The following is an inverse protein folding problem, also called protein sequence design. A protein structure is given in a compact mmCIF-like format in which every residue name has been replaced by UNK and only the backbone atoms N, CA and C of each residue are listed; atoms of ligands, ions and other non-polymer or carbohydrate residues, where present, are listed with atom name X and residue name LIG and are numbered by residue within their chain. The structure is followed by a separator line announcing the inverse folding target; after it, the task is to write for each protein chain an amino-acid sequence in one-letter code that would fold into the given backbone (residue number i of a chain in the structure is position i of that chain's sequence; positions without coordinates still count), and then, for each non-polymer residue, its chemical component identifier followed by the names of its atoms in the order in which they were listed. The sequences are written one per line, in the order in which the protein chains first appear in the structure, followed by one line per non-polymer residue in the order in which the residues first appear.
data_IF_257956609998
#
_entry.id   IF_257956609998
#
_cell.length_a   1.000
_cell.length_b   1.000
_cell.length_c   1.000
_cell.angle_alpha   90.00
_cell.angle_beta   90.00
_cell.angle_gamma   90.00
#
_symmetry.space_group_name_H-M   'P 1'
#
loop_
_entity.id
_entity.type
_entity.pdbx_description
1 polymer ?
#
# COMPACT_ATOMS: atom_id res chain seq x y z
N UNK A 1 -72.28 -14.69 11.94
CA UNK A 1 -70.99 -15.46 11.34
C UNK A 1 -69.66 -15.21 11.59
N UNK A 2 -69.03 -15.74 12.42
CA UNK A 2 -67.85 -15.77 12.80
C UNK A 2 -66.78 -16.09 11.82
N UNK A 3 -66.07 -15.25 11.15
CA UNK A 3 -64.63 -15.71 10.15
C UNK A 3 -63.27 -15.69 11.21
N UNK A 4 -63.20 -17.22 11.61
CA UNK A 4 -61.72 -17.48 11.84
C UNK A 4 -61.01 -17.09 10.73
N UNK A 5 -60.01 -16.29 11.05
CA UNK A 5 -59.01 -16.19 10.61
C UNK A 5 -57.33 -17.04 10.58
N UNK A 6 -57.09 -17.88 9.92
CA UNK A 6 -56.16 -18.72 9.72
C UNK A 6 -54.84 -18.38 9.65
N UNK A 7 -53.63 -18.05 10.50
CA UNK A 7 -52.62 -17.08 10.47
C UNK A 7 -51.32 -18.89 10.15
N UNK A 8 -51.31 -18.99 9.34
CA UNK A 8 -50.17 -19.85 8.48
C UNK A 8 -48.82 -19.22 8.83
N UNK A 9 -48.56 -19.79 9.67
CA UNK A 9 -47.09 -19.20 10.79
C UNK A 9 -46.26 -20.60 9.78
N UNK A 10 -45.70 -20.00 8.60
CA UNK A 10 -44.88 -20.19 7.94
C UNK A 10 -43.73 -20.46 8.92
N UNK A 11 -43.35 -21.66 9.13
CA UNK A 11 -41.83 -22.39 9.87
C UNK A 11 -41.08 -21.98 8.68
N UNK A 12 -40.04 -21.01 9.14
CA UNK A 12 -38.71 -21.24 8.36
C UNK A 12 -38.03 -22.24 9.18
N UNK A 13 -37.84 -23.20 8.21
CA UNK A 13 -37.03 -24.25 8.66
C UNK A 13 -35.63 -24.06 8.45
N UNK A 14 -34.98 -23.39 9.31
CA UNK A 14 -33.64 -23.58 9.24
C UNK A 14 -32.74 -24.43 8.38
N UNK A 15 -32.36 -24.53 7.19
CA UNK A 15 -31.77 -25.95 6.69
C UNK A 15 -30.97 -26.18 7.68
N UNK A 16 -31.07 -27.13 8.41
CA UNK A 16 -29.78 -27.98 9.16
C UNK A 16 -29.22 -28.85 8.50
N UNK A 17 -28.00 -28.47 8.02
CA UNK A 17 -26.84 -29.06 7.47
C UNK A 17 -27.27 -31.05 8.01
N UNK A 18 -27.02 -31.62 6.92
CA UNK A 18 -27.19 -32.90 7.79
C UNK A 18 -25.73 -33.46 8.09
N UNK A 19 -24.59 -32.50 8.21
CA UNK A 19 -23.39 -33.29 8.27
C UNK A 19 -23.44 -32.33 9.85
N UNK A 20 -22.46 -33.07 11.08
CA UNK A 20 -22.11 -32.21 12.06
C UNK A 20 -20.55 -31.90 11.70
N UNK A 21 -20.03 -30.34 12.12
CA UNK A 21 -18.88 -30.04 11.78
C UNK A 21 -18.43 -30.36 13.22
N UNK A 22 -17.17 -31.25 13.23
CA UNK A 22 -16.31 -31.73 14.54
C UNK A 22 -14.92 -30.62 13.98
N UNK A 23 -14.50 -30.86 15.30
CA UNK A 23 -13.39 -30.30 16.06
C UNK A 23 -12.45 -30.46 15.18
N UNK A 24 -12.06 -31.84 14.86
CA UNK A 24 -10.75 -32.36 14.09
C UNK A 24 -10.80 -31.84 12.50
N UNK A 25 -11.87 -31.70 12.37
CA UNK A 25 -12.17 -31.19 10.23
C UNK A 25 -11.74 -29.67 10.79
N UNK A 26 -11.94 -29.22 11.67
CA UNK A 26 -11.64 -27.71 11.94
C UNK A 26 -10.12 -27.29 12.24
N UNK A 27 -9.42 -28.00 12.67
CA UNK A 27 -7.93 -27.81 13.34
C UNK A 27 -7.11 -28.61 11.97
N UNK A 28 -7.85 -29.39 11.07
CA UNK A 28 -6.97 -30.16 10.54
C UNK A 28 -6.95 -29.33 8.96
N UNK A 29 -8.02 -27.92 9.24
CA UNK A 29 -7.99 -27.34 7.88
C UNK A 29 -8.97 -27.66 6.92
N UNK A 30 -10.09 -28.60 7.12
CA UNK A 30 -10.59 -28.93 6.06
C UNK A 30 -12.16 -27.78 5.27
N UNK A 31 -12.10 -26.79 6.05
CA UNK A 31 -13.57 -25.66 5.85
C UNK A 31 -12.41 -24.38 5.19
N UNK A 32 -10.88 -24.69 5.32
CA UNK A 32 -10.25 -23.46 4.59
C UNK A 32 -10.47 -23.14 2.88
N UNK A 33 -10.63 -22.09 3.75
CA UNK A 33 -11.22 -21.07 1.47
C UNK A 33 -9.47 -20.32 1.54
N UNK A 34 -9.90 -20.09 0.19
CA UNK A 34 -8.87 -19.23 -0.24
C UNK A 34 -9.48 -17.73 -0.49
N UNK A 35 -8.88 -17.01 0.21
CA UNK A 35 -9.65 -15.79 0.16
C UNK A 35 -8.87 -14.73 -0.80
N UNK A 36 -7.65 -15.17 -1.45
CA UNK A 36 -6.48 -14.46 -2.11
C UNK A 36 -5.69 -14.99 -3.00
N UNK A 37 -5.65 -14.60 -4.08
CA UNK A 37 -4.63 -15.43 -5.16
C UNK A 37 -3.41 -14.76 -5.35
N UNK A 38 -2.51 -15.53 -5.65
CA UNK A 38 -1.12 -14.85 -5.54
C UNK A 38 -1.09 -13.50 -6.04
N UNK A 39 -0.03 -12.22 -5.72
CA UNK A 39 -0.33 -11.08 -6.05
C UNK A 39 -0.04 -10.71 -7.64
N UNK A 40 -1.19 -10.39 -8.24
CA UNK A 40 -1.17 -9.94 -9.62
C UNK A 40 -0.93 -8.53 -9.76
N UNK A 41 0.35 -8.09 -10.27
CA UNK A 41 0.66 -6.67 -10.22
C UNK A 41 0.35 -6.30 -11.62
N UNK A 42 0.04 -5.03 -11.66
CA UNK A 42 -0.83 -4.10 -13.03
C UNK A 42 0.58 -3.80 -14.29
N UNK A 43 0.66 -4.22 -14.96
CA UNK A 43 1.50 -3.45 -16.28
C UNK A 43 1.26 -1.82 -16.55
N UNK A 44 1.96 -1.07 -16.60
CA UNK A 44 1.58 0.66 -17.07
C UNK A 44 0.65 0.17 -18.32
N UNK A 45 0.42 -0.65 -19.79
CA UNK A 45 -0.13 -0.86 -20.40
C UNK A 45 -1.61 -1.70 -20.03
N UNK A 46 -1.81 -1.56 -18.88
CA UNK A 46 -3.51 -2.23 -18.11
C UNK A 46 -3.76 -3.35 -18.94
N UNK A 47 -3.33 -3.66 -19.89
CA UNK A 47 -3.78 -4.85 -20.38
C UNK A 47 -3.27 -6.25 -19.84
N UNK A 48 -2.17 -6.32 -19.35
CA UNK A 48 -1.38 -7.43 -18.96
C UNK A 48 -0.75 -6.92 -17.40
N UNK A 49 -0.37 -8.32 -17.15
CA UNK A 49 -0.22 -8.11 -15.31
C UNK A 49 0.91 -9.19 -14.83
N UNK A 50 1.85 -8.95 -13.84
CA UNK A 50 3.22 -10.22 -13.88
C UNK A 50 2.55 -10.65 -12.71
N UNK A 51 2.85 -11.63 -11.80
CA UNK A 51 2.55 -12.87 -10.93
C UNK A 51 3.66 -13.83 -11.09
N UNK A 52 4.12 -14.01 -9.75
CA UNK A 52 5.09 -15.62 -9.99
C UNK A 52 4.44 -16.40 -9.99
N UNK A 53 5.11 -17.39 -10.39
CA UNK A 53 4.42 -19.04 -10.26
C UNK A 53 4.52 -19.70 -9.20
N UNK A 54 4.18 -20.93 -8.97
CA UNK A 54 3.74 -21.64 -8.07
C UNK A 54 4.61 -22.14 -7.39
N UNK A 55 5.88 -22.09 -7.81
CA UNK A 55 7.23 -22.65 -7.19
C UNK A 55 8.17 -21.26 -7.20
N UNK A 56 7.65 -19.98 -7.30
CA UNK A 56 8.59 -18.72 -7.09
C UNK A 56 9.62 -18.81 -7.69
N UNK A 57 9.88 -19.42 -8.47
CA UNK A 57 11.26 -19.42 -9.61
C UNK A 57 11.21 -18.39 -10.89
N UNK A 58 9.73 -17.84 -11.20
CA UNK A 58 9.84 -17.60 -12.35
C UNK A 58 8.85 -16.09 -12.04
N UNK A 59 9.02 -14.95 -12.98
CA UNK A 59 7.99 -13.77 -13.09
C UNK A 59 7.55 -13.97 -14.59
N UNK A 60 5.98 -14.45 -14.46
CA UNK A 60 5.37 -14.13 -15.65
C UNK A 60 4.35 -12.87 -16.27
N UNK A 61 4.50 -13.09 -17.20
CA UNK A 61 3.38 -11.26 -17.75
C UNK A 61 2.17 -12.40 -18.40
N UNK A 62 1.15 -12.12 -18.14
CA UNK A 62 -0.21 -12.66 -18.37
C UNK A 62 -0.73 -11.76 -18.79
N UNK A 63 -1.61 -11.88 -19.65
CA UNK A 63 -2.99 -10.96 -20.14
C UNK A 63 -4.20 -11.27 -19.29
N UNK A 64 -4.73 -9.81 -19.00
CA UNK A 64 -5.70 -10.06 -18.33
C UNK A 64 -6.88 -10.11 -19.10
N UNK A 65 -7.26 -10.17 -20.52
CA UNK A 65 -8.35 -10.65 -21.41
C UNK A 65 -8.66 -12.03 -21.20
N UNK A 66 -7.45 -12.87 -21.53
CA UNK A 66 -7.39 -14.60 -21.56
C UNK A 66 -6.91 -15.36 -20.52
N UNK A 67 -6.27 -14.49 -19.29
CA UNK A 67 -5.52 -15.14 -18.66
C UNK A 67 -4.38 -15.83 -18.94
N UNK A 68 -3.78 -15.89 -20.28
CA UNK A 68 -2.50 -16.93 -20.67
C UNK A 68 -1.15 -15.85 -20.81
N UNK A 69 -0.13 -16.90 -20.47
CA UNK A 69 0.86 -16.58 -19.94
C UNK A 69 1.45 -15.97 -21.58
N UNK A 70 2.18 -14.84 -21.13
CA UNK A 70 2.91 -13.84 -22.66
C UNK A 70 4.01 -13.86 -22.67
N UNK A 71 4.60 -13.82 -21.97
CA UNK A 71 6.58 -13.85 -21.59
C UNK A 71 6.45 -14.32 -20.18
N UNK A 72 7.43 -14.40 -20.13
CA UNK A 72 8.60 -14.51 -18.76
C UNK A 72 10.04 -13.52 -18.75
N UNK A 73 9.54 -12.53 -17.89
CA UNK A 73 10.41 -11.33 -17.22
C UNK A 73 11.32 -11.94 -16.49
N UNK A 74 11.49 -12.84 -15.64
CA UNK A 74 12.21 -13.16 -15.01
C UNK A 74 12.22 -15.05 -14.89
N UNK A 75 13.55 -15.61 -14.45
CA UNK A 75 13.53 -16.91 -14.24
C UNK A 75 14.89 -17.32 -13.43
N UNK A 76 14.82 -17.39 -12.46
CA UNK A 76 15.59 -17.73 -11.60
C UNK A 76 17.09 -18.94 -12.22
N UNK A 77 16.39 -19.54 -12.51
CA UNK A 77 17.05 -21.10 -12.80
C UNK A 77 17.78 -21.02 -14.32
N UNK A 78 17.57 -19.73 -15.11
CA UNK A 78 18.28 -19.11 -16.27
C UNK A 78 19.05 -17.74 -16.41
N UNK A 79 18.96 -17.07 -15.31
CA UNK A 79 19.74 -16.17 -15.55
C UNK A 79 20.98 -16.19 -14.90
N UNK A 80 22.12 -15.30 -15.51
CA UNK A 80 23.00 -15.40 -15.32
C UNK A 80 23.83 -14.77 -14.29
N UNK A 81 24.75 -15.88 -13.04
CA UNK A 81 25.18 -15.57 -12.12
C UNK A 81 24.01 -15.71 -10.52
N UNK A 82 23.12 -15.84 -11.24
CA UNK A 82 21.66 -15.80 -10.46
C UNK A 82 21.90 -17.51 -9.27
N UNK A 83 22.31 -17.31 -7.79
CA UNK A 83 22.98 -18.26 -7.31
C UNK A 83 21.86 -18.89 -6.36
N UNK A 84 20.31 -18.73 -6.58
CA UNK A 84 19.19 -19.04 -6.10
C UNK A 84 18.26 -19.62 -7.25
N UNK A 85 17.06 -20.84 -6.62
CA UNK A 85 16.75 -21.20 -7.52
C UNK A 85 14.98 -20.18 -7.17
N UNK A 86 14.27 -20.00 -6.36
CA UNK A 86 13.47 -19.23 -5.71
C UNK A 86 13.43 -17.83 -4.91
N UNK A 87 12.50 -16.96 -4.80
CA UNK A 87 12.55 -15.75 -4.30
C UNK A 87 11.26 -15.79 -3.95
N UNK A 88 11.44 -14.56 -2.65
CA UNK A 88 10.04 -14.32 -2.06
C UNK A 88 9.07 -12.88 -2.81
N UNK A 89 9.63 -12.03 -3.38
CA UNK A 89 9.06 -11.25 -4.06
C UNK A 89 9.57 -10.39 -4.49
N UNK A 90 9.25 -9.29 -5.66
CA UNK A 90 9.87 -8.60 -6.80
C UNK A 90 9.14 -7.48 -6.78
N UNK A 91 9.91 -6.03 -7.42
CA UNK A 91 9.49 -5.48 -7.99
C UNK A 91 10.32 -4.57 -9.48
N UNK A 92 9.14 -4.40 -10.54
CA UNK A 92 10.17 -3.70 -11.60
C UNK A 92 10.10 -2.39 -11.71
N UNK A 93 11.40 -1.83 -12.33
CA UNK A 93 11.60 -0.48 -12.75
C UNK A 93 10.86 0.03 -13.60
N UNK A 94 10.10 1.52 -13.86
CA UNK A 94 9.55 1.91 -14.75
C UNK A 94 9.77 1.55 -15.91
N UNK A 95 11.06 1.67 -16.62
CA UNK A 95 11.59 1.22 -17.39
C UNK A 95 11.29 -0.34 -17.95
N UNK A 96 11.33 -1.27 -17.50
CA UNK A 96 11.15 -2.31 -17.32
C UNK A 96 12.96 -2.78 -17.70
N UNK A 97 13.67 -2.19 -17.36
CA UNK A 97 15.21 -2.38 -17.26
C UNK A 97 15.97 -3.34 -16.28
N UNK A 98 14.95 -3.31 -15.02
CA UNK A 98 15.84 -3.71 -13.85
C UNK A 98 14.70 -4.18 -13.23
N UNK A 99 14.84 -5.39 -12.79
CA UNK A 99 13.70 -5.94 -11.84
C UNK A 99 14.79 -6.41 -10.57
N UNK A 100 14.23 -6.04 -9.48
CA UNK A 100 14.51 -6.13 -8.02
C UNK A 100 13.47 -7.87 -7.59
N UNK A 101 14.48 -8.92 -6.93
CA UNK A 101 13.89 -10.13 -6.55
C UNK A 101 14.78 -9.80 -5.13
N UNK A 102 13.84 -10.50 -4.31
CA UNK A 102 14.53 -10.40 -2.85
C UNK A 102 13.97 -11.92 -2.36
N UNK A 103 15.03 -12.33 -0.89
CA UNK A 103 15.06 -13.74 -0.92
C UNK A 103 15.06 -13.35 0.77
N UNK A 104 15.41 -14.48 1.85
CA UNK A 104 15.57 -15.14 2.99
C UNK A 104 14.71 -13.44 3.76
N UNK A 105 13.50 -13.48 3.66
CA UNK A 105 12.51 -12.29 4.46
C UNK A 105 12.56 -12.87 5.73
N UNK A 106 13.32 -11.64 6.56
CA UNK A 106 12.52 -11.64 7.93
C UNK A 106 11.55 -10.76 7.94
N UNK A 107 10.64 -10.75 9.28
CA UNK A 107 9.95 -9.88 10.00
C UNK A 107 10.47 -8.88 10.98
N UNK A 108 10.02 -8.16 11.03
CA UNK A 108 10.77 -7.00 12.00
C UNK A 108 9.81 -6.86 13.15
N UNK A 109 8.26 -6.55 12.51
CA UNK A 109 7.12 -6.10 13.02
C UNK A 109 6.38 -6.85 12.53
N UNK A 110 5.07 -6.44 12.41
CA UNK A 110 3.76 -7.13 12.16
C UNK A 110 3.93 -7.05 10.41
N UNK A 111 4.51 -5.31 9.55
CA UNK A 111 4.18 -5.27 8.36
C UNK A 111 5.95 -5.16 7.62
N UNK A 112 6.56 -4.82 8.32
CA UNK A 112 8.18 -4.26 7.88
C UNK A 112 9.10 -5.39 7.75
N UNK A 113 10.00 -5.65 7.01
CA UNK A 113 10.52 -6.54 6.73
C UNK A 113 12.33 -6.43 6.31
N UNK A 114 13.06 -7.68 6.37
CA UNK A 114 14.27 -6.96 5.47
C UNK A 114 14.60 -8.34 4.82
N UNK A 115 15.44 -8.22 4.19
CA UNK A 115 15.73 -9.37 2.73
C UNK A 115 16.68 -8.84 1.98
N UNK A 116 17.28 -10.48 1.49
CA UNK A 116 18.99 -10.40 0.79
C UNK A 116 17.84 -9.50 -0.57
N UNK A 117 18.48 -8.46 -1.54
CA UNK A 117 18.08 -7.63 -2.34
C UNK A 117 18.37 -7.89 -3.48
N UNK A 118 18.09 -8.48 -4.59
CA UNK A 118 19.08 -8.81 -5.72
C UNK A 118 18.48 -8.22 -7.00
N UNK A 119 19.41 -7.38 -7.84
CA UNK A 119 18.97 -6.69 -8.90
C UNK A 119 18.99 -7.90 -10.47
N UNK A 120 18.05 -7.59 -11.22
CA UNK A 120 18.31 -8.48 -12.06
C UNK A 120 18.24 -7.55 -13.90
N UNK A 121 19.33 -7.35 -14.67
CA UNK A 121 19.53 -6.36 -15.31
C UNK A 121 19.08 -7.53 -16.24
N UNK A 122 18.02 -7.19 -16.87
CA UNK A 122 16.68 -7.59 -17.77
C UNK A 122 17.61 -7.93 -19.45
N UNK A 123 18.39 -6.87 -19.72
CA UNK A 123 19.06 -6.67 -20.94
C UNK A 123 20.29 -7.67 -21.15
N UNK A 124 21.04 -7.57 -19.75
CA UNK A 124 22.15 -8.58 -19.34
C UNK A 124 21.93 -9.92 -19.68
N UNK A 125 20.45 -10.19 -18.80
CA UNK A 125 20.09 -11.71 -18.11
C UNK A 125 20.93 -11.81 -17.25
N UNK A 126 21.62 -10.79 -16.32
CA UNK A 126 22.35 -11.27 -14.94
C UNK A 126 21.85 -10.65 -13.98
N UNK A 127 21.97 -11.39 -12.77
CA UNK A 127 21.50 -11.31 -11.16
C UNK A 127 22.35 -10.76 -10.48
N UNK A 128 23.03 -9.50 -9.84
CA UNK A 128 23.92 -9.23 -8.71
C UNK A 128 23.39 -8.41 -7.50
N UNK A 129 23.69 -9.13 -6.36
CA UNK A 129 22.81 -8.63 -4.97
C UNK A 129 23.09 -6.93 -5.30
N UNK A 130 22.14 -5.94 -5.00
CA UNK A 130 21.95 -4.50 -4.83
C UNK A 130 22.97 -4.18 -3.88
N UNK A 131 23.68 -4.63 -2.91
CA UNK A 131 24.40 -3.98 -1.88
C UNK A 131 25.90 -4.68 -2.01
N UNK A 132 27.16 -4.25 -2.54
CA UNK A 132 27.89 -4.82 -1.99
C UNK A 132 28.78 -5.54 -0.53
N UNK A 133 27.89 -5.08 0.36
CA UNK A 133 28.22 -5.05 1.49
C UNK A 133 27.06 -6.52 2.22
N UNK A 134 27.30 -6.83 3.06
CA UNK A 134 26.41 -8.22 3.92
C UNK A 134 25.54 -7.69 4.53
N UNK A 135 24.48 -8.31 4.59
CA UNK A 135 23.34 -8.03 5.07
C UNK A 135 22.43 -7.94 4.73
N UNK A 136 21.40 -7.77 4.88
CA UNK A 136 19.62 -7.55 4.45
C UNK A 136 18.91 -6.24 4.03
N UNK A 137 18.74 -6.06 3.49
CA UNK A 137 17.88 -4.79 2.94
C UNK A 137 16.38 -4.38 3.50
N UNK A 138 16.00 -3.16 3.69
CA UNK A 138 14.64 -2.91 3.62
C UNK A 138 14.04 -1.82 2.30
N UNK A 139 13.08 -1.99 2.62
CA UNK A 139 12.16 -0.96 1.57
C UNK A 139 12.89 -0.20 0.23
N UNK A 140 13.37 -1.65 -0.73
CA UNK A 140 14.08 -0.91 -2.15
C UNK A 140 13.07 -0.18 -2.38
N UNK A 141 13.05 1.03 -3.73
CA UNK A 141 12.69 1.67 -4.00
C UNK A 141 13.08 2.40 -5.09
N UNK A 142 13.09 2.23 -6.27
CA UNK A 142 13.36 2.34 -7.92
C UNK A 142 13.34 4.49 -8.00
N UNK A 143 14.11 4.53 -8.02
CA UNK A 143 13.87 6.00 -8.64
C UNK A 143 12.81 6.00 -9.94
N UNK A 144 12.02 7.37 -10.54
CA UNK A 144 11.46 7.10 -11.40
C UNK A 144 11.74 6.86 -12.22
N UNK A 145 12.85 7.35 -12.88
CA UNK A 145 13.68 7.09 -14.05
C UNK A 145 13.79 5.14 -14.36
N UNK A 146 13.98 4.79 -13.48
CA UNK A 146 14.49 3.31 -12.93
C UNK A 146 15.99 3.06 -13.25
N UNK A 147 16.92 3.93 -13.11
CA UNK A 147 18.04 4.16 -12.70
C UNK A 147 18.92 4.01 -11.48
N UNK A 148 18.08 4.19 -10.75
CA UNK A 148 18.87 3.98 -8.82
C UNK A 148 17.77 3.62 -8.33
N UNK A 149 18.18 2.87 -7.38
CA UNK A 149 17.24 2.61 -6.20
C UNK A 149 17.74 2.67 -4.70
N UNK A 150 17.38 3.56 -3.90
CA UNK A 150 17.34 3.61 -2.98
C UNK A 150 16.63 2.60 -1.52
N UNK A 151 17.45 2.14 -0.88
CA UNK A 151 17.21 1.24 0.36
C UNK A 151 17.53 1.40 1.51
N UNK A 152 17.33 0.94 2.48
CA UNK A 152 17.80 1.16 4.15
C UNK A 152 18.71 -0.24 4.81
N UNK A 153 19.72 0.07 4.94
CA UNK A 153 20.43 -0.82 5.62
C UNK A 153 21.33 -0.30 6.54
N UNK A 154 20.93 -1.79 8.03
CA UNK A 154 21.70 -0.82 9.17
C UNK A 154 20.92 0.85 9.80
N UNK A 155 19.46 0.83 9.65
CA UNK A 155 18.91 2.09 9.61
C UNK A 155 19.32 3.21 9.02
N UNK A 156 20.41 3.00 7.78
CA UNK A 156 20.77 4.16 7.03
C UNK A 156 20.12 3.91 5.50
N UNK A 157 20.21 5.22 4.94
CA UNK A 157 19.79 4.85 3.28
C UNK A 157 21.13 4.77 2.75
N UNK A 158 20.73 4.02 1.32
CA UNK A 158 21.45 4.02 0.65
C UNK A 158 20.96 4.04 -0.68
N UNK A 159 21.58 4.33 -1.52
CA UNK A 159 21.63 4.09 -3.72
C UNK A 159 22.61 3.96 -4.03
N UNK A 160 22.18 2.23 -4.80
CA UNK A 160 22.18 2.35 -5.89
C UNK A 160 22.34 2.68 -7.26
N UNK A 161 23.19 3.20 -8.36
CA UNK A 161 23.19 3.64 -9.18
C UNK A 161 23.69 2.25 -10.19
N UNK A 162 22.61 1.88 -10.83
CA UNK A 162 22.90 0.42 -12.26
C UNK A 162 23.97 0.95 -12.98
N UNK A 163 23.20 2.50 -13.66
CA UNK A 163 24.18 2.90 -14.81
C UNK A 163 26.01 2.70 -14.32
N UNK A 164 26.40 2.91 -13.28
CA UNK A 164 27.64 3.04 -13.11
C UNK A 164 28.13 1.97 -11.74
N UNK A 165 27.30 0.98 -11.62
CA UNK A 165 27.27 0.10 -10.55
C UNK A 165 27.93 0.54 -9.18
N UNK A 166 27.45 1.65 -8.63
CA UNK A 166 27.99 2.36 -7.88
C UNK A 166 26.71 2.47 -6.61
N UNK A 167 27.44 2.53 -5.18
CA UNK A 167 26.67 2.65 -3.72
C UNK A 167 26.93 3.80 -3.42
N UNK A 168 26.07 4.64 -3.02
CA UNK A 168 26.44 5.70 -1.88
C UNK A 168 25.86 5.64 -0.83
N UNK A 169 26.03 5.61 0.27
CA UNK A 169 25.56 6.00 1.27
C UNK A 169 25.08 7.43 1.73
N UNK A 170 23.82 7.70 1.90
CA UNK A 170 23.10 9.01 2.20
C UNK A 170 22.90 9.51 3.34
N UNK A 171 22.48 8.49 4.20
CA UNK A 171 22.53 8.99 5.73
C UNK A 171 23.97 8.07 6.75
N UNK A 172 24.20 8.22 7.83
CA UNK A 172 25.52 7.75 8.67
C UNK A 172 25.26 7.79 10.01
N UNK A 173 24.39 8.15 10.21
CA UNK A 173 24.13 8.27 12.01
C UNK A 173 22.57 7.52 12.69
N UNK A 174 22.16 6.55 11.58
CA UNK A 174 21.20 5.22 11.94
C UNK A 174 21.87 4.26 12.80
N UNK A 175 21.35 4.25 13.87
CA UNK A 175 21.91 3.38 15.10
C UNK A 175 20.06 2.56 15.69
N UNK A 176 20.37 1.22 16.01
CA UNK A 176 19.56 0.66 16.25
C UNK A 176 18.46 1.14 17.85
N UNK A 177 17.35 1.50 17.77
CA UNK A 177 16.72 1.82 19.04
C UNK A 177 16.49 3.31 19.64
N UNK A 178 17.41 4.14 18.73
CA UNK A 178 18.32 5.46 18.39
C UNK A 178 17.59 6.46 17.15
N UNK A 179 17.88 6.25 16.48
CA UNK A 179 18.17 6.58 14.93
C UNK A 179 17.77 5.96 13.60
N UNK A 180 16.53 6.32 12.87
CA UNK A 180 15.98 5.45 12.08
C UNK A 180 15.80 6.56 10.78
N UNK A 181 16.65 6.05 9.54
CA UNK A 181 16.62 7.07 8.39
C UNK A 181 15.68 6.20 7.25
N UNK A 182 14.47 6.83 6.80
CA UNK A 182 13.28 6.74 5.97
C UNK A 182 13.03 5.49 6.07
N UNK A 183 12.62 4.38 6.86
CA UNK A 183 12.29 3.38 8.02
C UNK A 183 11.49 4.09 9.02
N UNK A 184 10.82 3.48 9.01
CA UNK A 184 9.40 3.84 10.45
C UNK A 184 9.94 3.38 11.75
N UNK A 185 9.24 4.23 12.79
CA UNK A 185 9.29 3.36 14.19
C UNK A 185 8.59 2.66 14.12
N UNK A 186 7.90 1.61 15.54
CA UNK A 186 7.03 0.63 15.79
C UNK A 186 5.88 1.63 15.89
N UNK A 187 5.15 2.60 16.30
CA UNK A 187 4.06 3.51 16.13
C UNK A 187 3.61 3.84 14.96
N UNK A 188 4.52 3.88 14.20
CA UNK A 188 3.97 4.46 12.76
C UNK A 188 3.59 3.28 11.81
N UNK A 189 4.39 2.32 11.65
CA UNK A 189 4.10 0.78 11.13
C UNK A 189 2.67 0.30 11.50
N UNK A 190 2.25 0.33 13.34
CA UNK A 190 1.36 -0.03 13.27
C UNK A 190 0.07 0.99 13.61
N UNK A 191 -0.18 2.22 13.55
CA UNK A 191 -1.18 3.05 13.91
C UNK A 191 -1.08 3.98 12.35
N UNK A 192 -0.01 3.84 11.88
CA UNK A 192 -0.63 4.52 10.43
C UNK A 192 -0.06 3.37 8.99
N UNK A 193 -0.19 2.16 9.69
CA UNK A 193 0.13 1.30 8.76
C UNK A 193 1.56 1.83 7.63
N UNK A 194 2.38 2.36 7.75
CA UNK A 194 3.49 3.00 6.68
C UNK A 194 4.65 2.18 7.44
N UNK A 195 5.79 1.74 6.62
CA UNK A 195 7.06 1.14 6.75
C UNK A 195 8.07 1.84 5.93
N UNK A 196 7.63 2.28 4.51
CA UNK A 196 8.50 3.54 4.11
C UNK A 196 7.79 4.99 4.14
N UNK A 197 8.82 5.98 4.26
CA UNK A 197 8.85 7.04 4.10
C UNK A 197 9.94 7.85 3.75
N UNK A 198 10.29 7.16 2.63
CA UNK A 198 11.52 7.70 1.40
C UNK A 198 10.61 7.78 0.12
N UNK A 199 10.60 9.38 -0.13
CA UNK A 199 9.97 9.53 -1.23
C UNK A 199 11.01 10.23 -2.94
N UNK A 200 10.98 9.21 -4.01
CA UNK A 200 11.67 10.49 -4.56
C UNK A 200 10.77 11.71 -5.97
N UNK A 201 11.55 12.13 -5.97
CA UNK A 201 10.83 13.01 -7.09
C UNK A 201 11.04 13.04 -8.32
N UNK A 202 9.96 13.31 -8.72
CA UNK A 202 9.49 12.60 -10.35
C UNK A 202 10.85 12.75 -11.62
N UNK A 203 11.68 13.63 -11.16
CA UNK A 203 12.76 13.79 -12.09
C UNK A 203 13.78 13.32 -11.66
N UNK A 204 13.98 12.31 -10.60
CA UNK A 204 14.81 11.79 -10.19
C UNK A 204 15.94 12.10 -9.29
N UNK A 205 16.17 13.85 -9.43
CA UNK A 205 17.16 14.17 -8.36
C UNK A 205 17.17 14.41 -6.83
N UNK A 206 16.54 14.12 -5.97
CA UNK A 206 16.49 14.48 -4.92
C UNK A 206 15.36 12.96 -4.11
N UNK A 207 15.90 13.04 -2.98
CA UNK A 207 15.43 11.58 -2.42
C UNK A 207 15.53 12.47 -0.88
N UNK A 208 12.87 12.30 -0.94
CA UNK A 208 13.27 13.04 0.55
C UNK A 208 13.18 11.92 1.46
N UNK A 209 13.34 12.04 2.50
CA UNK A 209 12.68 11.01 3.51
C UNK A 209 12.93 11.37 5.26
N UNK A 210 12.01 10.82 6.03
CA UNK A 210 11.99 11.12 7.31
C UNK A 210 12.98 10.70 8.15
N UNK A 211 12.99 10.97 9.33
CA UNK A 211 14.44 10.67 10.32
C UNK A 211 13.57 10.97 11.56
N UNK A 212 13.62 9.68 11.85
CA UNK A 212 13.22 9.39 13.73
C UNK A 212 14.12 9.37 14.27
N UNK A 213 13.91 10.42 15.42
CA UNK A 213 15.14 10.03 16.46
C UNK A 213 13.76 9.17 18.01
N UNK A 214 14.57 7.72 17.93
CA UNK A 214 13.49 7.33 19.03
C UNK A 214 14.68 7.54 20.79
N UNK A 215 15.27 8.02 20.47
CA UNK A 215 16.28 7.66 21.85
C UNK A 215 15.25 8.24 23.40
N UNK A 216 14.61 9.15 23.09
CA UNK A 216 13.76 9.56 24.70
C UNK A 216 12.38 8.47 24.06
N UNK A 217 12.22 7.58 23.62
CA UNK A 217 11.33 6.47 23.60
C UNK A 217 11.52 5.31 24.55
N UNK A 218 10.34 5.04 25.58
CA UNK A 218 11.32 3.73 26.84
C UNK A 218 10.84 2.88 25.49
N UNK A 219 12.06 1.85 26.23
CA UNK A 219 12.07 0.42 25.50
C UNK A 219 10.65 -0.32 26.46
N UNK A 220 10.34 -1.63 25.75
CA UNK A 220 9.60 -2.88 26.04
C UNK A 220 10.47 -3.82 25.71
N UNK A 221 10.29 -4.38 27.00
CA UNK A 221 10.79 -6.02 27.05
C UNK A 221 9.86 -7.27 27.13
N UNK A 222 9.86 -7.67 25.79
CA UNK A 222 8.88 -8.91 25.95
C UNK A 222 9.58 -10.13 25.88
N UNK A 223 8.65 -11.08 26.41
CA UNK A 223 9.26 -12.42 26.89
C UNK A 223 9.26 -13.74 25.51
N UNK A 224 9.76 -14.01 24.81
CA UNK A 224 10.10 -14.99 23.85
C UNK A 224 10.34 -16.17 23.61
N UNK A 225 9.31 -17.16 24.14
CA UNK A 225 9.21 -18.39 24.44
C UNK A 225 9.48 -19.29 22.99
N UNK A 226 10.80 -19.80 23.44
CA UNK A 226 11.10 -21.07 22.26
C UNK A 226 11.42 -22.45 22.84
N UNK A 227 12.18 -22.83 22.31
CA UNK A 227 12.39 -24.78 22.16
C UNK A 227 13.24 -24.74 24.29
N UNK A 228 13.77 -23.78 24.20
CA UNK A 228 14.81 -23.64 25.70
C UNK A 228 14.02 -23.59 26.84
N UNK A 229 14.75 -24.15 28.00
CA UNK A 229 13.93 -24.06 29.56
C UNK A 229 13.92 -22.50 29.81
N UNK A 230 14.85 -21.33 29.67
CA UNK A 230 14.09 -19.98 29.68
C UNK A 230 14.07 -19.27 28.62
N UNK A 231 13.03 -18.50 28.67
CA UNK A 231 13.11 -17.15 27.57
C UNK A 231 13.82 -16.26 27.18
N UNK A 232 13.99 -15.65 26.17
CA UNK A 232 14.78 -14.95 25.67
C UNK A 232 14.11 -13.48 25.56
N UNK A 233 14.59 -12.55 25.44
CA UNK A 233 13.68 -10.99 25.29
C UNK A 233 14.17 -10.73 23.96
N UNK A 234 13.22 -9.89 23.76
CA UNK A 234 12.76 -8.91 22.25
C UNK A 234 13.17 -7.72 22.88
N UNK A 235 14.02 -6.74 22.86
CA UNK A 235 13.94 -5.40 22.94
C UNK A 235 13.71 -4.37 22.07
N UNK A 236 12.44 -3.40 22.36
CA UNK A 236 12.20 -2.57 21.16
C UNK A 236 11.31 -1.04 21.52
N UNK A 237 11.66 0.07 20.92
CA UNK A 237 11.06 1.52 21.37
C UNK A 237 9.28 1.20 21.70
N UNK A 238 8.78 1.15 22.18
CA UNK A 238 7.45 0.67 21.85
C UNK A 238 6.48 2.17 23.41
N UNK A 239 6.37 3.24 23.38
CA UNK A 239 5.64 4.24 23.89
C UNK A 239 4.40 3.77 24.07
N UNK A 240 4.35 3.88 25.70
CA UNK A 240 2.75 3.18 25.81
C UNK A 240 1.53 4.64 25.98
N UNK A 241 0.72 4.85 26.49
CA UNK A 241 0.38 6.16 26.54
C UNK A 241 0.55 7.21 26.92
N UNK A 242 0.33 8.15 26.85
CA UNK A 242 1.16 9.12 27.62
C UNK A 242 2.62 9.55 27.55
N UNK A 243 3.14 8.61 26.92
CA UNK A 243 4.86 8.38 27.24
C UNK A 243 5.39 9.83 25.74
N UNK A 244 6.42 9.58 25.62
CA UNK A 244 6.96 10.31 24.84
C UNK A 244 7.19 9.31 23.28
N UNK A 245 6.67 9.96 21.76
CA UNK A 245 7.01 9.06 21.30
C UNK A 245 8.63 9.46 20.22
N UNK A 246 9.13 9.02 19.07
CA UNK A 246 9.88 9.87 18.40
C UNK A 246 9.86 10.82 18.05
N UNK A 247 11.11 11.74 18.22
CA UNK A 247 10.81 13.16 17.10
C UNK A 247 10.98 13.33 15.67
N UNK A 248 10.46 13.97 14.67
CA UNK A 248 10.50 13.36 13.74
C UNK A 248 11.06 14.43 12.69
N UNK A 249 12.07 14.36 11.56
CA UNK A 249 12.20 15.62 10.58
C UNK A 249 12.21 14.76 9.66
N UNK A 250 12.19 16.15 8.53
CA UNK A 250 11.95 15.48 7.14
C UNK A 250 13.70 16.38 6.12
N UNK A 251 14.12 15.27 5.63
CA UNK A 251 14.87 15.63 5.12
C UNK A 251 14.81 15.40 3.30
N UNK A 252 15.69 16.24 2.37
CA UNK A 252 15.96 16.21 1.21
C UNK A 252 17.27 15.71 1.05
N UNK A 253 17.49 15.14 0.03
CA UNK A 253 19.26 14.51 -0.40
C UNK A 253 18.76 14.84 -1.76
N UNK A 254 20.11 15.56 -2.40
CA UNK A 254 20.13 16.31 -3.86
C UNK A 254 21.08 14.76 -4.37
N UNK A 255 20.78 13.98 -5.45
CA UNK A 255 21.75 12.89 -6.29
C UNK A 255 22.75 13.75 -6.44
N UNK A 256 22.50 15.01 -7.45
CA UNK A 256 23.52 15.97 -7.80
C UNK A 256 24.89 16.25 -7.29
N UNK A 257 24.27 17.24 -6.01
CA UNK A 257 25.00 18.01 -5.30
C UNK A 257 25.94 17.22 -4.47
N UNK A 258 25.10 15.91 -4.04
CA UNK A 258 25.29 14.47 -2.97
C UNK A 258 25.13 15.60 -1.27
N UNK A 259 24.34 16.48 -1.11
CA UNK A 259 24.43 17.08 0.09
C UNK A 259 22.48 17.10 0.77
N UNK A 260 22.51 16.88 1.70
CA UNK A 260 21.25 17.03 2.31
C UNK A 260 20.93 17.71 3.24
N UNK A 261 19.71 18.00 3.38
CA UNK A 261 18.76 19.34 3.86
C UNK A 261 17.91 19.33 4.65
N UNK A 262 17.72 19.59 6.24
CA UNK A 262 16.70 19.37 6.65
C UNK A 262 15.18 20.30 6.07
N UNK A 263 14.17 19.91 6.45
CA UNK A 263 13.44 20.81 6.13
C UNK A 263 12.49 21.06 7.28
N UNK A 264 12.66 22.44 7.82
CA UNK A 264 11.36 22.67 9.14
C UNK A 264 10.08 22.46 8.86
N UNK A 265 9.35 21.32 9.13
CA UNK A 265 8.22 21.30 9.30
C UNK A 265 7.65 22.21 10.32
N UNK A 266 6.59 23.59 9.93
CA UNK A 266 6.15 24.44 10.06
C UNK A 266 5.20 24.20 11.42
N UNK A 267 5.20 23.19 11.98
CA UNK A 267 4.54 22.42 13.21
C UNK A 267 5.34 22.85 14.60
N UNK A 268 4.33 23.04 15.48
CA UNK A 268 4.73 23.46 16.78
C UNK A 268 4.31 22.19 17.79
N UNK A 269 4.93 22.09 19.13
CA UNK A 269 4.88 20.75 19.61
C UNK A 269 5.01 19.58 19.07
N UNK A 270 4.20 17.86 19.66
CA UNK A 270 4.64 16.07 19.21
C UNK A 270 3.54 16.33 17.90
N UNK A 271 4.21 16.01 17.29
CA UNK A 271 3.23 15.89 15.78
C UNK A 271 3.74 14.73 14.61
N UNK A 272 3.02 14.14 14.33
CA UNK A 272 3.25 12.65 13.54
C UNK A 272 3.32 13.72 11.88
N UNK A 273 4.22 12.67 11.19
CA UNK A 273 4.53 12.76 9.50
C UNK A 273 4.02 11.50 8.90
N UNK A 274 2.83 11.28 8.92
CA UNK A 274 2.31 10.14 8.45
C UNK A 274 2.60 9.96 7.02
N UNK A 275 3.14 10.90 6.05
CA UNK A 275 2.90 10.39 4.46
C UNK A 275 3.44 11.67 4.62
N UNK A 276 4.60 11.30 3.00
CA UNK A 276 5.42 12.18 2.12
C UNK A 276 5.14 11.61 0.89
N UNK A 277 4.99 12.36 0.06
CA UNK A 277 5.23 12.31 -1.50
C UNK A 277 5.04 13.10 -1.99
N UNK A 278 6.28 13.47 -3.29
CA UNK A 278 5.83 14.62 -4.42
C UNK A 278 4.84 14.32 -4.94
N UNK A 279 4.44 15.44 -5.70
CA UNK A 279 3.23 15.63 -6.64
C UNK A 279 3.93 15.09 -7.97
N UNK A 280 3.13 15.67 -9.51
CA UNK A 280 4.07 15.63 -10.37
C UNK A 280 5.23 16.58 -10.80
N UNK A 281 4.70 17.60 -9.95
CA UNK A 281 6.00 19.03 -9.86
C UNK A 281 7.66 18.28 -8.67
N UNK A 282 8.42 18.25 -9.51
CA UNK A 282 9.68 18.22 -8.54
C UNK A 282 10.03 18.97 -8.04
N UNK A 283 9.64 20.12 -7.58
CA UNK A 283 9.70 21.08 -6.56
C UNK A 283 8.29 21.36 -5.48
N UNK A 284 7.57 20.43 -5.72
CA UNK A 284 6.21 20.28 -4.48
C UNK A 284 6.68 18.58 -4.18
N UNK A 285 6.80 18.57 -2.80
CA UNK A 285 6.83 17.67 -2.10
C UNK A 285 5.92 17.89 -0.37
N UNK A 286 4.97 16.71 -0.91
CA UNK A 286 3.23 16.94 -0.29
C UNK A 286 4.42 16.25 1.41
N UNK A 287 4.09 17.02 2.14
CA UNK A 287 3.98 16.35 3.35
C UNK A 287 3.03 16.68 4.98
N UNK A 288 1.94 15.08 4.84
CA UNK A 288 1.29 15.13 5.67
C UNK A 288 1.73 15.41 7.23
N UNK A 289 1.08 16.48 7.81
CA UNK A 289 0.74 16.04 9.41
C UNK A 289 -0.10 15.88 10.28
N UNK A 290 0.14 15.29 11.36
CA UNK A 290 -1.22 15.15 12.85
C UNK A 290 -0.60 15.85 13.69
N UNK A 291 -1.07 16.28 14.24
CA UNK A 291 -1.17 16.61 16.24
C UNK A 291 -1.31 15.06 16.66
N UNK A 292 -0.52 15.78 18.08
CA UNK A 292 -0.01 14.29 18.76
C UNK A 292 -1.86 13.66 19.12
N UNK A 293 -2.89 14.45 19.20
CA UNK A 293 -4.57 14.06 19.24
C UNK A 293 -5.19 13.69 18.22
N UNK A 294 -4.34 13.78 17.18
CA UNK A 294 -4.53 13.39 15.53
C UNK A 294 -6.33 13.81 15.08
N UNK A 295 -6.84 15.20 15.43
CA UNK A 295 -8.24 15.81 15.03
C UNK A 295 -7.30 17.42 14.67
N UNK A 296 -5.95 17.63 14.04
CA UNK A 296 -5.60 18.19 13.44
C UNK A 296 -4.54 17.96 11.87
N UNK A 297 -5.01 17.94 10.76
CA UNK A 297 -4.54 17.35 9.85
C UNK A 297 -4.18 18.70 9.26
N UNK A 298 -2.59 18.67 8.76
CA UNK A 298 -1.95 19.39 8.17
C UNK A 298 -1.27 18.98 6.42
N UNK A 299 -1.55 19.28 4.92
CA UNK A 299 -1.13 19.39 4.27
C UNK A 299 0.06 20.25 3.51
N UNK A 300 1.53 20.03 3.34
CA UNK A 300 2.04 21.57 3.18
C UNK A 300 2.73 21.13 1.59
N UNK A 301 2.67 21.58 0.45
CA UNK A 301 4.12 21.86 -0.19
C UNK A 301 4.87 22.20 -0.03
N UNK A 302 6.35 21.14 -0.07
CA UNK A 302 7.82 22.23 0.46
C UNK A 302 8.44 21.95 -0.75
N UNK A 303 9.26 22.76 -1.29
CA UNK A 303 10.66 22.93 -2.26
C UNK A 303 11.74 21.88 -1.28
N UNK A 304 11.94 20.83 -2.27
CA UNK A 304 13.03 20.49 -1.58
C UNK A 304 14.23 21.10 -1.93
N UNK A 305 14.34 21.80 -2.59
CA UNK A 305 15.84 22.73 -2.98
C UNK A 305 15.61 24.21 -2.19
N UNK A 306 14.69 24.80 -1.85
CA UNK A 306 14.76 25.95 -0.72
C UNK A 306 14.39 25.81 0.57
N UNK A 307 13.57 24.53 0.88
CA UNK A 307 12.92 24.30 1.71
C UNK A 307 11.84 25.22 2.22
N UNK A 308 11.58 26.03 1.28
CA UNK A 308 9.92 27.10 1.35
C UNK A 308 9.04 26.01 1.38
N UNK A 309 8.12 25.94 2.43
CA UNK A 309 6.82 25.49 2.99
C UNK A 309 5.77 26.22 2.25
N UNK A 310 4.45 26.02 2.22
CA UNK A 310 3.10 26.16 1.82
C UNK A 310 2.19 25.08 2.55
N UNK A 311 1.21 26.14 3.04
CA UNK A 311 0.11 25.40 3.67
C UNK A 311 -1.03 25.12 2.46
N UNK A 312 -1.64 23.84 1.96
CA UNK A 312 -2.86 23.43 1.17
C UNK A 312 -3.61 22.66 1.57
N UNK A 313 -3.96 22.24 2.57
CA UNK A 313 -4.72 21.72 3.24
C UNK A 313 -4.47 21.90 4.57
N UNK A 314 -6.01 21.50 5.48
CA UNK A 314 -6.16 21.71 6.80
C UNK A 314 -7.60 21.09 6.77
N UNK A 315 -7.88 20.37 7.46
CA UNK A 315 -9.02 19.63 8.36
C UNK A 315 -8.62 19.62 9.71
N UNK A 316 -10.03 19.87 10.19
CA UNK A 316 -10.40 19.36 12.07
C UNK A 316 -11.28 18.86 12.07
N UNK A 317 -11.21 18.15 13.38
CA UNK A 317 -12.31 17.16 13.90
C UNK A 317 -12.23 17.53 15.06
N UNK A 318 -13.59 17.19 15.84
CA UNK A 318 -14.03 17.46 17.44
C UNK A 318 -13.33 16.24 17.94
N UNK A 319 -13.14 15.44 17.15
CA UNK A 319 -12.72 14.15 17.73
C UNK A 319 -11.37 13.36 17.19
N UNK A 320 -11.55 13.19 16.01
CA UNK A 320 -9.88 12.65 15.12
C UNK A 320 -10.00 12.88 13.95
N UNK A 321 -9.51 13.07 12.69
CA UNK A 321 -9.09 13.16 11.32
C UNK A 321 -8.62 11.22 11.37
N UNK A 322 -9.45 10.77 10.43
CA UNK A 322 -9.17 9.12 9.91
C UNK A 322 -7.75 9.15 9.43
N UNK A 323 -6.75 8.49 10.13
CA UNK A 323 -5.54 8.32 9.36
C UNK A 323 -5.56 7.59 7.72
N UNK A 324 -6.11 6.65 7.71
CA UNK A 324 -6.37 6.19 6.84
C UNK A 324 -6.65 5.94 5.29
N UNK A 325 -7.44 7.77 5.36
CA UNK A 325 -7.61 8.49 4.09
C UNK A 325 -6.59 9.50 3.95
N UNK A 326 -5.32 9.56 4.59
CA UNK A 326 -4.41 10.05 4.16
C UNK A 326 -3.47 9.34 2.93
N UNK A 327 -3.43 8.07 3.05
CA UNK A 327 -3.34 6.89 2.41
C UNK A 327 -3.48 6.97 0.77
N UNK A 328 -5.45 7.78 1.01
CA UNK A 328 -5.69 7.61 -0.97
C UNK A 328 -5.98 9.30 -1.05
N UNK A 329 -5.07 10.12 -0.95
CA UNK A 329 -4.64 11.35 -1.44
C UNK A 329 -3.75 10.91 -2.71
N UNK A 330 -4.47 11.25 -3.93
CA UNK A 330 -3.99 10.78 -5.01
C UNK A 330 -3.66 12.38 -5.78
N UNK A 331 -2.07 12.50 -6.16
CA UNK A 331 -1.54 13.46 -6.85
C UNK A 331 -1.98 13.27 -8.25
N UNK A 332 -3.14 14.74 -8.80
CA UNK A 332 -3.19 14.39 -10.61
C UNK A 332 -2.64 15.81 -11.06
N UNK A 333 -2.80 15.60 -12.44
CA UNK A 333 -1.99 16.78 -13.30
C UNK A 333 -2.83 18.46 -12.84
N UNK A 334 -3.96 18.23 -12.48
CA UNK A 334 -4.55 19.59 -12.29
C UNK A 334 -5.16 19.17 -10.89
N UNK A 335 -4.50 18.67 -9.89
CA UNK A 335 -4.98 18.90 -8.53
C UNK A 335 -4.66 17.36 -7.51
N UNK A 336 -5.83 16.99 -6.26
CA UNK A 336 -5.81 15.91 -5.97
C UNK A 336 -6.85 15.78 -5.34
N UNK A 337 -6.85 14.41 -5.06
CA UNK A 337 -7.88 13.73 -4.24
C UNK A 337 -7.98 13.49 -3.01
N UNK A 338 -9.05 13.58 -2.32
CA UNK A 338 -8.62 13.28 -0.62
C UNK A 338 -10.10 12.69 -0.38
N UNK A 339 -10.32 11.66 0.84
CA UNK A 339 -11.38 11.42 1.24
C UNK A 339 -11.34 12.08 2.92
N UNK A 340 -12.36 12.37 3.04
CA UNK A 340 -12.68 13.08 4.21
C UNK A 340 -13.97 12.74 4.58
N UNK A 341 -14.27 12.83 5.67
CA UNK A 341 -15.63 12.49 6.97
C UNK A 341 -16.23 14.37 7.15
N UNK A 342 -15.71 15.35 6.42
CA UNK A 342 -16.13 16.42 6.57
C UNK A 342 -17.62 16.93 6.67
N UNK A 343 -18.57 15.88 5.75
CA UNK A 343 -19.96 16.55 5.92
C UNK A 343 -20.71 15.33 6.69
N UNK A 344 -20.03 14.51 7.91
CA UNK A 344 -20.39 13.75 8.63
C UNK A 344 -20.57 12.22 7.88
N UNK A 345 -19.56 11.64 6.76
CA UNK A 345 -19.39 10.66 6.27
C UNK A 345 -18.34 10.65 5.02
N UNK A 346 -17.66 9.80 4.59
CA UNK A 346 -16.65 9.46 4.61
C UNK A 346 -16.95 9.61 2.79
N UNK A 347 -16.65 11.19 2.04
CA UNK A 347 -16.48 10.97 0.42
C UNK A 347 -15.33 11.44 0.18
N UNK A 348 -15.36 11.52 -1.14
CA UNK A 348 -14.13 12.10 -2.13
C UNK A 348 -14.27 13.38 -2.60
N UNK A 349 -13.11 14.13 -2.34
CA UNK A 349 -12.95 15.71 -2.50
C UNK A 349 -12.43 15.89 -3.78
N UNK A 350 -12.51 16.73 -4.44
CA UNK A 350 -11.39 17.22 -5.72
C UNK A 350 -11.48 18.53 -4.85
N UNK A 351 -9.59 18.78 -5.14
CA UNK A 351 -9.12 19.98 -5.05
C UNK A 351 -8.11 20.07 -5.88
N UNK A 352 -8.39 21.61 -6.08
CA UNK A 352 -7.18 21.99 -7.56
C UNK A 352 -5.36 21.77 -6.52
N UNK A 353 -4.76 22.31 -7.25
CA UNK A 353 -3.04 22.44 -7.02
C UNK A 353 -3.06 22.92 -5.57
N UNK A 354 -3.50 24.37 -5.47
CA UNK A 354 -3.47 25.13 -4.51
C UNK A 354 -4.40 24.95 -3.33
N UNK A 355 -5.08 23.75 -3.05
CA UNK A 355 -5.82 23.32 -2.05
C UNK A 355 -7.05 23.63 -2.09
N UNK A 356 -8.30 24.55 -3.16
CA UNK A 356 -9.44 24.86 -2.76
C UNK A 356 -9.49 23.89 -3.43
N UNK A 357 -10.86 23.34 -3.00
CA UNK A 357 -12.06 22.71 -3.05
C UNK A 357 -12.73 22.71 -4.01
N UNK A 358 -12.74 22.01 -5.45
CA UNK A 358 -13.08 21.95 -6.78
C UNK A 358 -14.76 21.54 -6.56
N UNK A 359 -14.75 20.16 -6.34
CA UNK A 359 -16.03 19.38 -6.42
C UNK A 359 -16.32 18.46 -5.35
N UNK A 360 -17.20 18.18 -4.62
CA UNK A 360 -17.16 16.91 -3.57
C UNK A 360 -18.02 15.76 -4.66
N UNK A 361 -17.15 14.80 -5.18
CA UNK A 361 -17.47 13.45 -6.40
C UNK A 361 -18.24 12.56 -5.25
N UNK A 362 -18.77 12.05 -4.62
CA UNK A 362 -19.83 11.86 -3.92
C UNK A 362 -20.43 11.85 -2.60
N UNK A 363 -21.24 11.95 -2.40
CA UNK A 363 -22.54 12.74 -1.48
C UNK A 363 -23.64 11.38 -1.32
N UNK A 364 -23.73 11.78 0.01
CA UNK A 364 -25.31 11.25 0.97
C UNK A 364 -24.69 10.65 1.99
N UNK A 365 -25.91 10.05 3.15
CA UNK A 365 -25.92 9.23 3.89
C UNK A 365 -25.01 7.75 4.14
N UNK A 366 -23.99 7.97 3.79
CA UNK A 366 -23.13 6.86 3.56
C UNK A 366 -21.74 6.86 3.13
N UNK A 367 -20.83 6.12 3.07
CA UNK A 367 -19.30 6.20 3.48
C UNK A 367 -18.72 5.10 2.03
N UNK A 368 -17.59 6.11 1.46
CA UNK A 368 -16.73 5.60 0.49
C UNK A 368 -16.11 4.59 1.86
N UNK A 369 -15.73 3.45 1.43
CA UNK A 369 -15.24 2.52 2.16
C UNK A 369 -13.69 2.13 1.83
N UNK A 370 -13.45 2.48 0.65
CA UNK A 370 -12.10 2.52 -0.11
C UNK A 370 -12.18 3.38 -0.99
N UNK A 371 -11.16 3.87 -1.46
CA UNK A 371 -10.93 5.08 -2.87
C UNK A 371 -10.06 4.18 -3.54
N UNK A 372 -10.69 3.62 -4.85
CA UNK A 372 -9.94 2.91 -5.72
C UNK A 372 -8.81 3.58 -7.13
N UNK A 373 -8.99 4.73 -7.38
CA UNK A 373 -8.47 5.77 -8.54
C UNK A 373 -9.24 6.58 -8.95
N UNK A 374 -8.16 7.18 -9.95
CA UNK A 374 -8.96 8.31 -11.11
C UNK A 374 -8.45 7.93 -12.23
N UNK A 375 -9.30 7.46 -13.35
CA UNK A 375 -8.54 7.57 -14.63
C UNK A 375 -8.17 9.12 -14.91
N UNK A 376 -7.32 9.81 -15.14
CA UNK A 376 -7.19 11.25 -15.57
C UNK A 376 -7.56 11.39 -17.06
N UNK A 377 -7.48 10.60 -17.86
CA UNK A 377 -8.03 10.60 -19.41
C UNK A 377 -9.00 10.73 -19.55
N UNK A 378 -10.40 10.13 -18.71
CA UNK A 378 -11.65 10.10 -18.18
C UNK A 378 -12.34 11.06 -17.79
N UNK A 379 -11.21 11.12 -16.95
CA UNK A 379 -11.91 12.05 -15.15
C UNK A 379 -12.79 10.73 -14.62
N UNK A 380 -12.83 9.67 -14.58
CA UNK A 380 -13.61 8.82 -14.04
C UNK A 380 -12.74 8.31 -12.60
N UNK A 381 -13.71 8.85 -11.78
CA UNK A 381 -13.48 7.87 -10.36
C UNK A 381 -14.15 6.67 -9.98
N UNK A 382 -13.55 5.38 -9.14
CA UNK A 382 -13.61 4.78 -8.97
C UNK A 382 -13.50 4.37 -7.60
N UNK A 383 -14.97 3.07 -6.77
CA UNK A 383 -14.74 3.71 -5.67
C UNK A 383 -15.46 2.23 -4.94
N UNK A 384 -15.28 1.96 -3.66
CA UNK A 384 -15.87 0.95 -2.89
C UNK A 384 -17.10 1.99 -2.15
N UNK A 385 -18.05 1.01 -1.95
CA UNK A 385 -18.93 1.73 -0.87
C UNK A 385 -20.02 0.74 0.13
N UNK A 386 -20.19 1.61 1.04
CA UNK A 386 -21.58 0.94 1.77
C UNK A 386 -22.80 1.87 1.42
N UNK A 387 -22.94 2.25 0.31
CA UNK A 387 -24.75 3.05 -0.12
C UNK A 387 -25.89 2.10 0.18
N UNK A 388 -25.49 0.97 -0.29
CA UNK A 388 -26.69 0.19 -0.11
C UNK A 388 -26.87 -0.34 0.95
N UNK A 389 -26.15 -0.71 1.71
CA UNK A 389 -26.42 -1.13 2.96
C UNK A 389 -25.45 -1.22 4.06
N UNK A 390 -24.78 -1.04 5.25
CA UNK A 390 -23.90 -1.35 6.00
C UNK A 390 -23.30 -2.03 5.74
N UNK A 391 -23.45 -3.29 5.86
CA UNK A 391 -22.91 -4.54 6.07
C UNK A 391 -22.59 -5.52 4.55
N UNK A 392 -22.45 -3.99 3.51
CA UNK A 392 -22.60 -4.77 2.46
C UNK A 392 -20.86 -4.18 1.62
N UNK A 393 -21.12 -4.24 0.35
CA UNK A 393 -19.47 -3.31 -0.05
C UNK A 393 -20.17 -3.51 -1.66
N UNK A 394 -19.87 -2.19 -2.44
CA UNK A 394 -20.60 -2.79 -3.87
C UNK A 394 -19.30 -1.59 -4.45
N UNK A 395 -19.00 -2.00 -6.06
CA UNK A 395 -17.47 -1.28 -6.86
C UNK A 395 -18.45 -0.29 -7.26
N UNK A 396 -18.59 0.92 -7.37
CA UNK A 396 -18.51 1.80 -8.45
C UNK A 396 -17.99 2.51 -8.88
N UNK A 397 -18.39 3.33 -10.15
CA UNK A 397 -17.30 4.19 -10.65
C UNK A 397 -18.52 5.72 -11.03
N UNK A 398 -18.10 6.87 -10.91
CA UNK A 398 -18.70 7.78 -11.27
C UNK A 398 -17.68 9.17 -12.23
N UNK A 399 -18.15 9.43 -13.52
CA UNK A 399 -17.32 10.11 -14.66
C UNK A 399 -17.38 11.17 -14.15
N UNK A 400 -17.17 11.77 -15.50
CA UNK A 400 -16.73 13.71 -15.60
C UNK A 400 -18.01 14.26 -15.31
N UNK A 401 -19.06 13.86 -16.24
CA UNK A 401 -20.93 14.49 -16.27
C UNK A 401 -21.07 14.14 -14.45
N UNK A 402 -20.59 13.36 -13.93
CA UNK A 402 -21.12 12.66 -12.41
C UNK A 402 -22.59 11.65 -12.84
N UNK A 403 -22.41 11.26 -13.56
CA UNK A 403 -23.18 9.76 -14.12
C UNK A 403 -22.28 8.88 -13.01
N UNK A 404 -22.93 7.96 -12.02
CA UNK A 404 -22.71 7.38 -11.36
C UNK A 404 -22.92 5.87 -11.81
N UNK A 405 -22.10 5.13 -11.98
CA UNK A 405 -22.47 3.55 -12.27
C UNK A 405 -21.95 2.17 -11.22
N UNK A 406 -23.05 1.34 -10.93
CA UNK A 406 -22.32 0.17 -10.31
C UNK A 406 -21.92 -0.68 -11.77
N UNK A 407 -20.88 -1.40 -10.84
CA UNK A 407 -19.55 -2.27 -11.24
C UNK A 407 -19.49 -3.96 -11.04
N UNK A 408 -20.19 -3.93 -9.74
CA UNK A 408 -20.15 -5.03 -9.28
C UNK A 408 -21.99 -5.13 -9.36
N UNK A 409 -21.93 -6.69 -9.53
CA UNK A 409 -23.10 -7.74 -9.80
C UNK A 409 -23.78 -8.07 -8.86
N UNK A 410 -23.29 -8.47 -7.55
CA UNK A 410 -23.39 -9.83 -6.85
C UNK A 410 -23.73 -8.58 -5.04
N UNK A 411 -24.37 -9.44 -4.59
CA UNK A 411 -24.94 -8.63 -3.48
C UNK A 411 -24.20 -9.49 -2.31
N UNK A 412 -23.38 -8.55 -1.50
CA UNK A 412 -22.58 -8.48 -0.51
C UNK A 412 -21.25 -7.85 -0.27
N UNK A 413 -20.68 -8.83 -0.33
CA UNK A 413 -18.98 -8.18 0.40
C UNK A 413 -18.34 -8.17 -1.26
N UNK A 414 -17.79 -7.38 -2.33
CA UNK A 414 -17.12 -6.92 -2.91
C UNK A 414 -16.13 -6.36 -2.86
N UNK A 415 -15.17 -6.71 -3.59
CA UNK A 415 -13.48 -5.74 -3.41
C UNK A 415 -12.89 -5.84 -4.90
N UNK A 416 -12.25 -4.70 -5.11
CA UNK A 416 -11.60 -4.81 -6.50
C UNK A 416 -10.55 -4.09 -6.35
N UNK A 417 -9.37 -4.78 -7.26
CA UNK A 417 -8.28 -3.86 -7.94
C UNK A 417 -8.43 -3.72 -9.12
N UNK A 418 -7.98 -2.55 -9.48
CA UNK A 418 -7.90 -2.86 -10.99
C UNK A 418 -6.35 -2.87 -11.64
N UNK A 419 -6.46 -3.11 -13.11
CA UNK A 419 -5.85 -2.39 -13.78
C UNK A 419 -5.45 -0.93 -13.95
N UNK A 420 -3.92 -1.03 -14.59
CA UNK A 420 -3.49 0.56 -14.46
C UNK A 420 -4.05 1.21 -15.11
N UNK A 421 -4.65 0.81 -15.85
CA UNK A 421 -5.97 1.56 -16.74
C UNK A 421 -7.48 1.80 -16.79
N UNK A 422 -7.90 0.95 -15.88
CA UNK A 422 -9.27 0.57 -15.28
C UNK A 422 -9.71 -0.58 -16.13
N UNK A 423 -9.20 -0.73 -17.03
CA UNK A 423 -9.76 -1.22 -18.19
C UNK A 423 -10.55 -2.75 -17.62
N UNK A 424 -9.84 -3.40 -16.75
CA UNK A 424 -10.21 -4.72 -15.76
C UNK A 424 -9.84 -4.44 -14.44
N UNK A 425 -11.13 -5.26 -14.05
CA UNK A 425 -10.43 -5.34 -12.60
C UNK A 425 -10.64 -6.87 -11.76
N UNK A 426 -9.99 -7.28 -10.81
CA UNK A 426 -10.41 -8.41 -10.13
C UNK A 426 -11.36 -8.05 -8.76
N UNK A 427 -12.45 -9.14 -9.17
CA UNK A 427 -13.49 -9.00 -7.89
C UNK A 427 -13.78 -9.68 -6.94
N UNK A 428 -12.95 -9.80 -5.51
CA UNK A 428 -12.92 -10.52 -4.73
C UNK A 428 -14.40 -10.26 -4.11
N UNK A 429 -15.45 -11.64 -4.33
CA UNK A 429 -16.79 -11.43 -3.67
C UNK A 429 -17.24 -12.37 -3.11
N UNK A 430 -17.60 -12.17 -1.73
CA UNK A 430 -18.50 -13.16 -0.72
C UNK A 430 -19.63 -12.64 0.30
N UNK A 431 -20.25 -13.79 0.73
CA UNK A 431 -21.59 -13.13 1.37
C UNK A 431 -21.74 -14.11 3.11
N UNK A 432 -22.45 -14.02 3.38
CA UNK A 432 -22.82 -15.02 4.93
C UNK A 432 -22.96 -16.82 3.95
N UNK A 433 -23.49 -16.74 2.97
CA UNK A 433 -23.57 -18.02 2.31
C UNK A 433 -22.72 -18.54 1.04
N UNK A 434 -22.04 -17.47 0.55
CA UNK A 434 -21.62 -18.20 -0.44
C UNK A 434 -20.10 -17.59 -0.09
N UNK A 435 -18.88 -18.64 0.23
CA UNK A 435 -17.66 -18.67 -0.09
C UNK A 435 -16.94 -17.46 -1.18
N UNK A 436 -15.16 -16.96 -0.72
CA UNK A 436 -14.76 -16.09 -1.70
C UNK A 436 -14.88 -16.84 -3.04
N UNK A 437 -15.24 -15.86 -3.88
CA UNK A 437 -15.11 -16.29 -5.04
C UNK A 437 -14.41 -14.49 -5.81
N UNK A 438 -13.27 -14.99 -6.86
CA UNK A 438 -12.39 -14.49 -7.38
C UNK A 438 -12.46 -14.34 -8.88
N UNK A 439 -12.47 -13.75 -9.33
CA UNK A 439 -13.00 -13.06 -10.73
C UNK A 439 -12.35 -12.18 -11.33
N UNK A 440 -11.85 -12.03 -13.04
CA UNK A 440 -11.57 -11.07 -13.60
C UNK A 440 -12.50 -10.28 -14.38
N UNK A 441 -12.97 -9.31 -14.79
CA UNK A 441 -14.02 -8.52 -15.09
C UNK A 441 -13.36 -7.22 -16.11
N UNK A 442 -13.83 -7.10 -16.63
CA UNK A 442 -14.13 -6.25 -17.85
C UNK A 442 -14.83 -4.87 -17.66
N UNK A 443 -14.29 -3.82 -17.14
CA UNK A 443 -14.69 -2.57 -16.66
C UNK A 443 -15.79 -2.01 -17.19
N UNK A 444 -15.41 -1.76 -18.76
CA UNK A 444 -16.91 -1.26 -19.39
C UNK A 444 -18.65 -1.85 -19.71
N UNK A 445 -18.29 -3.39 -19.90
CA UNK A 445 -19.21 -4.12 -20.03
C UNK A 445 -19.50 -4.61 -19.13
N UNK A 446 -18.69 -4.29 -17.72
CA UNK A 446 -18.94 -5.33 -16.53
C UNK A 446 -18.90 -7.17 -16.96
N UNK A 447 -18.96 -7.53 -17.91
CA UNK A 447 -18.74 -8.63 -17.80
C UNK A 447 -17.50 -9.37 -17.16
N UNK A 448 -17.89 -11.00 -16.48
CA UNK A 448 -17.18 -11.46 -15.97
C UNK A 448 -16.33 -12.01 -17.38
N UNK A 449 -14.84 -12.37 -17.15
CA UNK A 449 -13.71 -12.82 -18.22
C UNK A 449 -13.76 -14.20 -17.85
N UNK A 450 -13.01 -14.30 -16.50
CA UNK A 450 -13.38 -15.80 -15.90
C UNK A 450 -13.07 -16.08 -14.56
N UNK A 451 -12.95 -17.15 -13.72
CA UNK A 451 -13.32 -17.43 -12.00
C UNK A 451 -11.61 -17.65 -11.88
N UNK A 452 -10.73 -16.77 -11.22
CA UNK A 452 -9.47 -17.22 -10.70
C UNK A 452 -9.64 -18.31 -9.83
N UNK A 453 -10.86 -18.52 -8.60
CA UNK A 453 -11.14 -19.25 -7.28
C UNK A 453 -12.60 -19.08 -7.01
N UNK A 454 -13.59 -20.17 -6.91
CA UNK A 454 -14.58 -20.30 -6.68
C UNK A 454 -14.71 -20.68 -4.95
N UNK A 455 -14.05 -21.37 -4.61
CA UNK A 455 -13.98 -21.99 -3.61
C UNK A 455 -15.24 -23.36 -3.45
N UNK A 456 -15.53 -23.74 -4.54
CA UNK A 456 -16.79 -24.60 -5.11
C UNK A 456 -16.93 -26.22 -4.20
N UNK A 457 -15.56 -26.34 -3.93
CA UNK A 457 -15.30 -27.91 -3.45
C UNK A 457 -15.68 -28.40 -1.79
#
# INVERSE_FOLDING_TARGET
SLLLSLAVFGSVAAQTGSKHVDLKEITDGKFRQVTAIGEMRSLPDGEHYTAMNADKSMIIKYSYRTGNPVDTLFNARKARECTFTDFDGYTISSTGHHILVWRDTESIYRRSTKAVVYDYDVRRNYVKPISDAKGKQMIPTFSPDGRMCAYVRDNNIWIRKFDFDTEVQVTKDGELNKILNGITDWVYEEEFAVTNLMAWSPDSEYLAFVRFDESEVPEYSMQMYGEGLYPGYYEYKYPKAGQKNSKVSVHSYSVVTKDTKEMKVPVEGDFYIPRITFTQNPDQLAIMTLNRQQNVFNMYYANPKSGVFRLILREENKCYVDSDWLTSIQFLNNGFTYVSEQDGYSHIYLYSPTGVMQRQVTQGNWDVTKFLGVDENTKTFYYESAEESPIRRSIYKIDAKGVKTKLSTEEGMNKAVFSDNFAYFVNTYSNANTPAKITVNETKTKKELRVLQDNAA
#
